data_IF_592159953923
#
_entry.id   IF_592159953923
#
_cell.length_a   1.000
_cell.length_b   1.000
_cell.length_c   1.000
_cell.angle_alpha   90.00
_cell.angle_beta   90.00
_cell.angle_gamma   90.00
#
_symmetry.space_group_name_H-M   'P 1'
#
loop_
_entity.id
_entity.type
_entity.pdbx_description
1 polymer ?
#
# COMPACT_ATOMS: atom_id res chain seq x y z
N UNK A 1 -14.54 13.01 -5.63
CA UNK A 1 -13.88 12.14 -6.55
C UNK A 1 -14.76 11.41 -7.08
N UNK A 2 -14.81 11.31 -8.53
CA UNK A 2 -15.75 10.49 -9.03
C UNK A 2 -15.44 9.15 -8.90
N UNK A 3 -16.89 8.36 -9.42
CA UNK A 3 -16.76 6.78 -9.57
C UNK A 3 -16.35 6.00 -10.94
N UNK A 4 -15.89 6.51 -11.57
CA UNK A 4 -15.59 6.15 -12.73
C UNK A 4 -13.47 5.78 -12.18
N UNK A 5 -13.22 7.14 -11.32
CA UNK A 5 -12.03 7.39 -11.14
C UNK A 5 -11.58 6.17 -10.03
N UNK A 6 -12.62 6.16 -8.75
CA UNK A 6 -12.05 5.47 -8.10
C UNK A 6 -12.39 3.24 -8.64
N UNK A 7 -12.98 3.41 -9.61
CA UNK A 7 -12.92 2.17 -10.25
C UNK A 7 -11.21 1.60 -10.82
N UNK A 8 -10.82 3.16 -11.96
CA UNK A 8 -9.60 2.94 -12.52
C UNK A 8 -8.84 2.56 -11.59
N UNK A 9 -8.48 3.47 -10.45
CA UNK A 9 -7.25 2.92 -9.66
C UNK A 9 -7.33 1.64 -9.08
N UNK A 10 -8.87 1.33 -8.27
CA UNK A 10 -9.11 0.12 -8.46
C UNK A 10 -8.24 -1.27 -9.27
N UNK A 11 -8.68 -1.09 -10.13
CA UNK A 11 -7.96 -2.50 -11.20
C UNK A 11 -7.14 -2.13 -11.68
N UNK A 12 -6.16 -0.78 -10.96
CA UNK A 12 -4.47 -1.02 -11.42
C UNK A 12 -3.62 -1.04 -10.18
N UNK A 13 -4.39 -1.49 -8.87
CA UNK A 13 -3.59 -1.62 -7.46
C UNK A 13 -3.78 -3.18 -7.35
N UNK A 14 -5.42 -3.60 -7.33
CA UNK A 14 -5.60 -4.76 -6.81
C UNK A 14 -5.16 -5.68 -7.98
N UNK A 15 -3.87 -6.86 -7.10
CA UNK A 15 -3.18 -7.53 -8.00
C UNK A 15 -4.33 -9.08 -7.36
N UNK A 16 -4.79 -9.09 -6.90
CA UNK A 16 -6.01 -9.98 -6.39
C UNK A 16 -7.67 -10.19 -7.10
N UNK A 17 -7.97 -10.80 -8.39
CA UNK A 17 -9.33 -10.40 -9.00
C UNK A 17 -9.94 -10.29 -7.68
N UNK A 18 -11.40 -9.58 -7.74
CA UNK A 18 -12.60 -9.59 -6.73
C UNK A 18 -12.66 -11.09 -6.42
N UNK A 19 -13.18 -12.06 -7.34
CA UNK A 19 -13.77 -13.20 -7.55
C UNK A 19 -13.40 -14.13 -6.43
N UNK A 20 -11.71 -14.01 -6.09
CA UNK A 20 -10.73 -14.73 -5.31
C UNK A 20 -10.78 -14.16 -4.64
N UNK A 21 -10.77 -12.76 -3.72
CA UNK A 21 -10.46 -11.99 -2.82
C UNK A 21 -11.63 -12.38 -1.96
N UNK A 22 -13.39 -12.80 -2.64
CA UNK A 22 -14.25 -13.02 -1.92
C UNK A 22 -14.33 -14.59 -1.41
N UNK A 23 -14.10 -15.36 -2.31
CA UNK A 23 -13.75 -16.62 -1.88
C UNK A 23 -12.81 -16.91 -0.43
N UNK A 24 -11.44 -16.31 -0.30
CA UNK A 24 -10.83 -15.71 0.85
C UNK A 24 -11.34 -15.87 1.50
N UNK A 25 -12.05 -14.54 1.68
CA UNK A 25 -13.14 -13.92 3.09
C UNK A 25 -13.88 -14.76 3.27
N UNK A 26 -14.62 -15.53 2.58
CA UNK A 26 -16.03 -16.56 2.79
C UNK A 26 -15.30 -17.55 3.65
N UNK A 27 -14.18 -18.03 3.06
CA UNK A 27 -13.29 -19.33 3.86
C UNK A 27 -12.70 -18.66 5.02
N UNK A 28 -12.50 -17.95 5.05
CA UNK A 28 -11.56 -17.21 6.47
C UNK A 28 -13.19 -16.84 7.33
N UNK A 29 -13.84 -16.72 7.34
CA UNK A 29 -15.54 -16.37 8.21
C UNK A 29 -15.86 -18.01 8.58
N UNK A 30 -15.62 -18.61 7.78
CA UNK A 30 -16.41 -20.21 8.16
C UNK A 30 -14.79 -21.11 8.76
N UNK A 31 -13.79 -20.24 8.71
CA UNK A 31 -13.54 -21.11 9.48
C UNK A 31 -13.07 -20.45 11.03
N UNK A 32 -13.63 -19.27 11.52
CA UNK A 32 -13.55 -18.17 13.02
C UNK A 32 -12.47 -17.90 12.38
N UNK A 33 -11.56 -17.23 11.62
CA UNK A 33 -10.33 -17.16 11.18
C UNK A 33 -10.40 -15.35 11.76
N UNK A 34 -9.66 -14.90 12.84
CA UNK A 34 -9.61 -13.64 13.54
C UNK A 34 -8.90 -12.67 12.17
N UNK A 35 -8.20 -13.03 11.30
CA UNK A 35 -7.77 -12.03 10.22
C UNK A 35 -7.76 -12.74 9.01
N UNK A 36 -7.78 -12.52 8.01
CA UNK A 36 -8.06 -12.75 6.53
C UNK A 36 -6.86 -12.21 6.13
N UNK A 37 -6.08 -12.66 4.95
CA UNK A 37 -4.94 -11.77 4.39
C UNK A 37 -5.10 -12.16 2.80
N UNK A 38 -5.34 -11.38 1.75
CA UNK A 38 -6.00 -11.42 0.59
C UNK A 38 -4.69 -11.07 -0.44
N UNK A 39 -4.68 -12.36 -1.08
CA UNK A 39 -3.19 -11.96 -1.57
C UNK A 39 -1.49 -12.20 -0.94
N UNK A 40 -0.58 -11.78 -2.35
CA UNK A 40 0.71 -12.10 -1.47
C UNK A 40 1.24 -10.95 -0.96
N UNK A 41 0.64 -9.36 -1.40
CA UNK A 41 1.18 -8.39 -0.98
C UNK A 41 1.16 -8.19 0.72
N UNK A 42 -0.96 -8.40 0.73
CA UNK A 42 -1.11 -8.68 2.20
C UNK A 42 -0.37 -9.12 2.86
N UNK A 43 0.45 -10.49 3.05
CA UNK A 43 0.92 -11.00 3.44
C UNK A 43 2.83 -10.96 3.87
N UNK A 44 2.57 -9.77 2.41
CA UNK A 44 4.48 -8.86 3.17
C UNK A 44 4.11 -8.17 3.95
N UNK A 45 3.30 -7.29 3.71
CA UNK A 45 2.62 -6.27 4.83
C UNK A 45 2.48 -6.36 6.31
N UNK A 46 1.78 -8.06 5.94
CA UNK A 46 1.41 -8.39 7.58
C UNK A 46 2.77 -9.02 8.39
N UNK A 47 3.56 -9.33 7.38
CA UNK A 47 5.09 -10.08 7.64
C UNK A 47 6.18 -9.03 8.51
N UNK A 48 6.18 -7.71 8.13
CA UNK A 48 6.74 -6.67 7.97
C UNK A 48 6.94 -6.80 9.23
N UNK A 49 5.93 -5.43 10.03
CA UNK A 49 6.05 -5.45 11.41
C UNK A 49 6.46 -6.77 12.54
N UNK A 50 6.16 -8.03 11.94
CA UNK A 50 6.59 -9.05 12.93
C UNK A 50 7.77 -9.82 12.91
N UNK A 51 8.57 -8.89 12.27
CA UNK A 51 10.21 -9.51 11.53
C UNK A 51 10.08 -8.22 12.24
N UNK A 52 10.64 -6.91 12.00
CA UNK A 52 11.19 -5.95 12.20
C UNK A 52 10.77 -5.18 13.46
N UNK A 53 9.37 -5.30 13.49
CA UNK A 53 9.25 -4.84 14.74
C UNK A 53 8.54 -3.37 14.62
N UNK A 54 9.16 -1.85 15.59
CA UNK A 54 8.39 -0.77 15.23
C UNK A 54 9.33 0.02 14.55
N UNK A 55 10.45 -0.56 13.93
CA UNK A 55 11.24 -0.39 13.39
C UNK A 55 10.92 -0.05 11.96
N UNK A 56 10.03 -0.31 11.64
CA UNK A 56 9.60 -0.17 9.82
C UNK A 56 9.35 1.67 9.54
N UNK A 57 8.80 1.89 10.81
CA UNK A 57 8.99 3.63 10.91
C UNK A 57 9.93 3.97 10.62
N UNK A 58 10.84 4.17 11.31
CA UNK A 58 12.48 4.55 11.28
C UNK A 58 12.99 4.73 9.56
N UNK A 59 12.64 2.96 9.15
CA UNK A 59 12.70 2.99 7.54
C UNK A 59 12.13 4.40 6.92
N UNK A 60 10.70 4.53 7.26
CA UNK A 60 9.75 4.72 6.57
C UNK A 60 9.92 6.85 6.62
N UNK A 61 10.40 7.10 7.87
CA UNK A 61 10.40 8.31 8.18
C UNK A 61 11.63 9.40 7.58
N UNK A 62 12.49 8.99 6.66
CA UNK A 62 12.85 9.41 5.35
C UNK A 62 12.41 9.97 4.37
N UNK A 63 11.09 8.88 3.83
CA UNK A 63 10.10 8.72 2.92
C UNK A 63 8.55 10.20 3.54
N UNK A 64 8.62 10.37 4.54
CA UNK A 64 7.82 11.29 5.42
C UNK A 64 8.49 12.86 5.38
N UNK A 65 9.87 12.67 5.68
CA UNK A 65 10.68 13.74 5.37
C UNK A 65 10.63 14.44 3.88
N UNK A 66 10.54 13.23 2.80
CA UNK A 66 11.17 13.66 1.66
C UNK A 66 9.71 14.51 1.12
N UNK A 67 8.87 14.46 1.24
CA UNK A 67 7.56 15.16 0.67
C UNK A 67 7.58 15.90 2.01
N UNK A 68 8.04 16.37 2.83
CA UNK A 68 8.33 18.17 3.68
C UNK A 68 9.30 18.83 2.89
N UNK A 69 10.63 18.33 2.66
CA UNK A 69 11.62 18.81 2.84
C UNK A 69 12.30 18.32 1.09
N UNK A 70 11.58 18.73 -0.16
CA UNK A 70 12.63 19.54 -1.01
C UNK A 70 12.85 18.96 -2.10
N UNK A 71 12.89 17.38 -2.20
CA UNK A 71 13.20 16.35 -3.01
C UNK A 71 12.56 16.97 -4.27
N UNK A 72 11.14 17.24 -4.38
CA UNK A 72 11.00 17.87 -5.33
C UNK A 72 11.23 19.42 -6.10
N UNK A 73 11.49 19.92 -4.99
CA UNK A 73 12.56 21.10 -5.79
C UNK A 73 13.86 21.02 -6.32
N UNK A 74 14.14 20.42 -5.20
CA UNK A 74 15.92 20.04 -6.00
C UNK A 74 16.32 19.36 -7.17
N UNK A 75 15.11 18.75 -7.46
CA UNK A 75 14.81 17.64 -8.55
C UNK A 75 14.24 18.63 -10.08
N UNK A 76 13.55 19.03 -9.66
CA UNK A 76 12.66 20.45 -10.60
C UNK A 76 13.86 21.40 -10.75
N UNK A 77 14.51 22.20 -10.09
CA UNK A 77 14.97 23.20 -9.83
C UNK A 77 16.75 22.44 -10.55
N UNK A 78 16.89 21.30 -10.66
CA UNK A 78 18.39 20.47 -11.71
C UNK A 78 17.37 20.44 -13.03
N UNK A 79 16.05 20.44 -13.47
CA UNK A 79 15.52 20.38 -14.42
C UNK A 79 14.77 22.04 -15.12
N UNK A 80 14.93 22.90 -14.16
CA UNK A 80 14.74 24.23 -15.01
C UNK A 80 13.63 24.31 -15.32
N UNK A 81 12.51 23.34 -14.19
CA UNK A 81 10.76 23.49 -13.91
C UNK A 81 10.61 24.06 -12.51
N UNK A 82 10.12 25.43 -12.42
CA UNK A 82 10.14 26.31 -11.55
C UNK A 82 8.61 25.43 -10.83
N UNK A 83 7.92 24.61 -9.82
CA UNK A 83 6.98 24.21 -9.75
C UNK A 83 6.09 25.30 -7.90
#
# INVERSE_FOLDING_TARGET
>A
MDRETVRKGFQLMAITRPDSAARIILRGVEKNRPRVLIGPDARVFDAIPRIIGPRYEDLMAPFYGMGRYGIGKKIAGRFGIEL
#
